data_IF_466195610564
#
_entry.id   IF_466195610564
#
_cell.length_a   1.000
_cell.length_b   1.000
_cell.length_c   1.000
_cell.angle_alpha   90.00
_cell.angle_beta   90.00
_cell.angle_gamma   90.00
#
_symmetry.space_group_name_H-M   'P 1'
#
loop_
_entity.id
_entity.type
_entity.pdbx_description
1 polymer ?
#
# COMPACT_ATOMS: atom_id res chain seq x y z
N UNK A 1 63.96 58.87 -53.15
CA UNK A 1 64.71 57.94 -52.47
C UNK A 1 63.49 57.68 -51.24
N UNK A 2 63.16 56.29 -51.04
CA UNK A 2 63.08 55.74 -50.26
C UNK A 2 61.35 55.47 -49.91
N UNK A 3 60.97 54.20 -50.92
CA UNK A 3 59.30 53.85 -50.88
C UNK A 3 58.97 53.21 -49.34
N UNK A 4 57.74 53.59 -48.51
CA UNK A 4 57.12 53.07 -47.29
C UNK A 4 55.85 52.75 -48.22
N UNK A 5 55.94 50.56 -47.81
CA UNK A 5 54.59 50.12 -48.26
C UNK A 5 53.30 50.32 -47.18
N UNK A 6 52.44 49.97 -47.56
CA UNK A 6 51.52 50.52 -46.73
C UNK A 6 50.51 48.86 -46.82
N UNK A 7 50.88 48.45 -45.78
CA UNK A 7 50.14 47.06 -45.36
C UNK A 7 48.57 46.80 -45.27
N UNK A 8 47.07 46.08 -45.90
CA UNK A 8 46.51 46.54 -45.62
C UNK A 8 46.05 45.58 -44.45
N UNK A 9 45.51 46.22 -43.08
CA UNK A 9 44.38 45.59 -42.19
C UNK A 9 43.34 44.68 -42.70
N UNK A 10 43.67 43.33 -42.67
CA UNK A 10 41.86 42.55 -43.07
C UNK A 10 41.64 42.87 -41.20
N UNK A 11 40.15 43.06 -41.20
CA UNK A 11 39.58 42.84 -39.91
C UNK A 11 39.03 41.33 -40.46
N UNK A 12 39.35 40.15 -39.24
CA UNK A 12 38.62 39.45 -39.54
C UNK A 12 37.47 39.51 -38.34
N UNK A 13 36.37 39.56 -38.75
CA UNK A 13 35.23 39.33 -37.72
C UNK A 13 34.61 38.03 -37.25
N UNK A 14 34.83 38.12 -36.17
CA UNK A 14 34.61 36.71 -35.28
C UNK A 14 32.85 36.90 -35.21
N UNK A 15 31.73 36.23 -36.12
CA UNK A 15 30.65 35.67 -35.73
C UNK A 15 30.16 35.06 -34.37
N UNK A 16 30.06 35.13 -33.58
CA UNK A 16 29.48 34.31 -32.38
C UNK A 16 28.06 33.95 -32.53
N UNK A 17 28.29 32.92 -33.05
CA UNK A 17 26.81 31.81 -33.04
C UNK A 17 26.89 31.74 -31.40
N UNK A 18 25.91 32.11 -31.00
CA UNK A 18 24.69 31.77 -29.86
C UNK A 18 23.44 30.64 -30.17
N UNK A 19 24.41 29.39 -29.91
CA UNK A 19 23.37 28.43 -29.92
C UNK A 19 22.43 28.44 -28.76
N UNK A 20 21.89 28.74 -29.43
CA UNK A 20 20.54 28.84 -27.93
C UNK A 20 20.13 26.96 -27.90
N UNK A 21 20.47 26.35 -26.58
CA UNK A 21 20.36 25.23 -26.46
C UNK A 21 19.41 25.14 -25.47
N UNK A 22 17.95 25.12 -26.42
CA UNK A 22 16.54 24.81 -25.72
C UNK A 22 16.96 23.80 -24.80
N UNK A 23 17.08 23.44 -23.50
CA UNK A 23 17.28 22.22 -22.49
C UNK A 23 15.26 22.45 -22.83
N UNK A 24 14.92 20.62 -23.92
CA UNK A 24 13.96 20.21 -23.28
C UNK A 24 13.85 19.58 -21.98
N UNK A 25 13.19 19.28 -20.91
CA UNK A 25 13.44 18.72 -19.91
C UNK A 25 13.29 17.27 -20.55
N UNK A 26 14.27 16.57 -20.39
CA UNK A 26 14.19 14.77 -20.16
C UNK A 26 13.07 14.44 -19.35
N UNK A 27 11.89 14.44 -19.77
CA UNK A 27 11.00 13.74 -18.90
C UNK A 27 11.68 12.30 -18.80
N UNK A 28 12.01 12.09 -17.18
CA UNK A 28 12.65 10.90 -16.97
C UNK A 28 11.23 9.55 -16.92
N UNK A 29 11.51 8.90 -18.46
CA UNK A 29 10.28 7.96 -18.44
C UNK A 29 10.91 7.09 -17.71
N UNK A 30 9.92 6.86 -16.34
CA UNK A 30 10.01 5.48 -15.61
C UNK A 30 10.03 4.55 -16.34
N UNK A 31 11.10 3.94 -16.06
CA UNK A 31 11.28 1.99 -16.92
C UNK A 31 10.01 1.51 -16.58
N UNK A 32 9.66 0.92 -17.38
CA UNK A 32 8.63 -0.66 -17.12
C UNK A 32 8.83 -1.00 -16.08
N UNK A 33 8.22 -0.96 -14.79
CA UNK A 33 8.13 -1.17 -13.29
C UNK A 33 8.36 -3.15 -14.13
N UNK A 34 9.30 -3.88 -13.51
CA UNK A 34 9.35 -5.14 -14.03
C UNK A 34 8.31 -6.37 -12.88
N UNK A 35 8.85 -7.17 -12.92
CA UNK A 35 7.97 -8.18 -12.01
C UNK A 35 8.22 -8.24 -10.53
N UNK A 36 7.95 -7.32 -9.61
CA UNK A 36 8.48 -7.33 -8.18
C UNK A 36 7.66 -8.12 -7.43
N UNK A 37 8.92 -8.91 -6.21
CA UNK A 37 8.54 -9.43 -5.44
C UNK A 37 9.50 -9.38 -4.12
N UNK A 38 8.57 -8.91 -3.16
CA UNK A 38 8.92 -9.02 -1.57
C UNK A 38 8.66 -9.89 -0.64
N UNK A 39 9.14 -10.48 0.22
CA UNK A 39 8.85 -11.30 0.96
C UNK A 39 9.71 -10.65 2.40
N UNK A 40 9.61 -10.33 3.53
CA UNK A 40 10.31 -9.64 4.69
C UNK A 40 9.45 -10.32 5.81
N UNK A 41 10.34 -10.54 6.62
CA UNK A 41 9.67 -11.46 7.67
C UNK A 41 10.49 -10.72 8.88
N UNK A 42 10.06 -10.29 10.07
CA UNK A 42 10.93 -9.78 11.51
C UNK A 42 10.64 -10.27 12.32
N UNK A 43 11.34 -10.31 13.97
CA UNK A 43 10.85 -10.27 14.88
C UNK A 43 9.99 -9.39 15.39
N UNK A 44 8.67 -9.87 15.55
CA UNK A 44 7.55 -8.59 16.03
C UNK A 44 8.25 -7.58 17.40
N UNK A 45 9.14 -8.07 18.11
CA UNK A 45 9.32 -7.34 19.42
C UNK A 45 11.18 -6.87 19.44
N UNK A 46 11.65 -7.29 18.78
CA UNK A 46 13.63 -6.62 18.03
C UNK A 46 13.12 -5.92 16.87
N UNK A 47 11.98 -6.24 16.34
CA UNK A 47 12.44 -5.71 14.99
C UNK A 47 13.00 -6.25 13.88
N UNK A 48 14.01 -7.39 14.11
CA UNK A 48 15.42 -8.17 13.19
C UNK A 48 14.74 -8.91 12.26
N UNK A 49 15.44 -8.17 11.26
CA UNK A 49 15.01 -9.10 9.89
C UNK A 49 15.84 -10.69 10.09
N UNK A 50 14.35 -11.14 10.12
CA UNK A 50 14.73 -12.46 10.26
C UNK A 50 14.78 -13.79 8.74
N UNK A 51 14.11 -12.59 7.76
CA UNK A 51 13.97 -13.20 6.30
C UNK A 51 13.76 -12.06 5.48
N UNK A 52 14.34 -11.57 4.66
CA UNK A 52 14.08 -11.08 3.46
C UNK A 52 14.54 -11.39 2.30
N UNK A 53 13.61 -11.21 1.15
CA UNK A 53 14.04 -11.65 -0.66
C UNK A 53 13.02 -10.40 -1.33
N UNK A 54 13.59 -10.00 -2.73
CA UNK A 54 13.10 -9.19 -3.25
C UNK A 54 13.24 -7.69 -3.00
N UNK A 55 12.50 -6.92 -3.33
CA UNK A 55 12.55 -5.50 -3.76
C UNK A 55 11.22 -5.00 -2.65
N UNK A 56 11.73 -5.01 -1.09
CA UNK A 56 10.91 -4.45 -0.13
C UNK A 56 10.77 -2.92 0.10
N UNK A 57 11.48 -2.25 -0.27
CA UNK A 57 11.24 -0.55 -0.15
C UNK A 57 10.32 0.23 -1.56
N UNK A 58 9.92 -0.49 -2.38
CA UNK A 58 9.13 -0.09 -3.66
C UNK A 58 7.33 0.20 -2.90
N UNK A 59 7.07 1.44 -3.46
CA UNK A 59 5.54 1.92 -2.96
C UNK A 59 4.51 1.35 -3.55
N UNK A 60 3.61 0.67 -3.21
CA UNK A 60 2.60 0.48 -3.72
C UNK A 60 1.15 0.55 -3.40
N UNK A 61 -0.19 0.41 -3.84
CA UNK A 61 -1.43 0.90 -3.22
C UNK A 61 -1.37 -0.40 -2.06
N UNK A 62 -1.91 -0.51 -0.80
CA UNK A 62 -2.46 -1.18 -0.57
C UNK A 62 -3.39 -2.18 -0.34
N UNK A 63 -4.24 -1.65 -1.00
CA UNK A 63 -5.39 -2.14 -1.35
C UNK A 63 -6.10 -2.40 -0.48
N UNK A 64 -6.56 -3.89 0.02
CA UNK A 64 -7.50 -4.36 1.45
C UNK A 64 -7.13 -4.76 1.90
N UNK A 65 -5.55 -4.65 2.05
CA UNK A 65 -4.33 -4.58 3.25
C UNK A 65 -4.86 -3.30 4.45
N UNK A 66 -5.02 -2.29 3.58
CA UNK A 66 -6.03 -1.29 4.39
C UNK A 66 -6.70 -1.39 5.35
N UNK A 67 -7.39 -2.43 5.21
CA UNK A 67 -8.86 -2.70 6.28
C UNK A 67 -7.67 -2.95 7.56
N UNK A 68 -6.47 -3.47 7.76
CA UNK A 68 -6.09 -3.24 9.23
C UNK A 68 -6.36 -2.33 10.05
N UNK A 69 -5.02 -1.16 9.14
CA UNK A 69 -5.50 0.07 9.48
C UNK A 69 -6.93 0.69 9.96
N UNK A 70 -7.26 0.56 9.01
CA UNK A 70 -9.08 1.04 8.86
C UNK A 70 -9.85 0.46 10.26
N UNK A 71 -9.78 -0.90 10.52
CA UNK A 71 -10.23 -1.22 11.75
C UNK A 71 -9.57 -0.52 12.96
N UNK A 72 -8.71 -0.41 13.28
CA UNK A 72 -8.07 0.65 14.53
C UNK A 72 -8.67 1.94 14.31
N UNK A 73 -9.06 2.64 12.98
CA UNK A 73 -9.68 3.71 13.27
C UNK A 73 -11.06 3.61 13.53
N UNK A 74 -11.82 2.75 12.70
CA UNK A 74 -13.29 2.10 13.02
C UNK A 74 -13.51 2.13 14.57
N UNK A 75 -13.17 1.01 14.68
CA UNK A 75 -13.04 1.07 16.47
C UNK A 75 -12.41 2.06 17.26
N UNK A 76 -11.82 2.77 17.47
CA UNK A 76 -11.33 4.03 18.28
C UNK A 76 -12.39 5.30 17.89
N UNK A 77 -12.54 5.27 16.87
CA UNK A 77 -13.81 6.92 16.07
C UNK A 77 -14.95 6.36 16.69
N UNK A 78 -15.48 4.68 17.17
CA UNK A 78 -16.63 4.41 17.61
C UNK A 78 -17.80 4.36 16.27
N UNK A 79 -17.29 4.21 15.83
CA UNK A 79 -17.70 3.24 14.20
C UNK A 79 -18.45 2.21 14.31
N UNK A 80 -17.05 1.58 14.95
CA UNK A 80 -17.62 0.03 14.91
C UNK A 80 -17.50 -0.40 16.19
N UNK A 81 -18.19 -1.17 17.12
CA UNK A 81 -18.45 -1.19 18.35
C UNK A 81 -17.90 -2.81 18.71
N UNK A 82 -18.07 -3.72 18.40
CA UNK A 82 -17.73 -5.01 18.38
C UNK A 82 -17.25 -5.64 17.29
N UNK A 83 -16.96 -7.00 17.43
CA UNK A 83 -16.91 -8.23 16.21
C UNK A 83 -18.05 -8.17 15.49
N UNK A 84 -18.94 -7.84 15.36
CA UNK A 84 -20.37 -8.03 15.03
C UNK A 84 -20.93 -6.83 15.10
N UNK A 85 -20.94 -5.58 15.44
CA UNK A 85 -21.76 -4.48 15.79
C UNK A 85 -20.68 -2.99 14.87
N UNK A 86 -21.23 -2.52 14.36
CA UNK A 86 -22.42 -2.58 13.39
C UNK A 86 -22.65 -3.80 12.70
N UNK A 87 -23.97 -4.25 11.92
CA UNK A 87 -24.17 -5.05 11.15
C UNK A 87 -24.97 -3.94 9.97
N UNK A 88 -24.10 -3.86 8.48
CA UNK A 88 -24.78 -2.83 7.43
C UNK A 88 -25.50 -3.62 6.58
N UNK A 89 -26.74 -3.29 6.18
CA UNK A 89 -27.17 -3.95 4.89
C UNK A 89 -26.78 -3.66 3.47
N UNK A 90 -26.60 -4.47 2.38
CA UNK A 90 -26.33 -3.50 1.36
C UNK A 90 -27.33 -2.72 0.57
N UNK A 91 -27.07 -1.50 0.09
CA UNK A 91 -27.61 -0.74 -0.70
C UNK A 91 -26.99 -0.81 -2.46
N UNK A 92 -28.01 -0.42 -3.43
CA UNK A 92 -27.75 -1.09 -4.58
C UNK A 92 -26.73 0.26 -4.85
N UNK A 93 -26.86 1.14 -4.57
CA UNK A 93 -25.93 2.38 -4.52
C UNK A 93 -24.28 2.22 -4.41
N UNK A 94 -24.30 1.21 -3.36
CA UNK A 94 -22.87 0.51 -2.91
C UNK A 94 -22.03 0.33 -4.08
N UNK A 95 -22.88 -0.55 -5.33
CA UNK A 95 -22.52 -0.67 -6.66
C UNK A 95 -21.22 -2.02 -6.55
N UNK A 96 -21.82 -3.16 -5.84
CA UNK A 96 -21.24 -3.76 -5.35
C UNK A 96 -21.52 -5.00 -6.06
N UNK A 97 -20.32 -6.21 -6.36
CA UNK A 97 -20.45 -7.25 -7.20
C UNK A 97 -21.19 -8.24 -6.38
N UNK A 98 -21.82 -9.00 -6.54
CA UNK A 98 -22.78 -10.10 -6.70
C UNK A 98 -22.03 -10.59 -4.87
N UNK A 99 -21.36 -11.06 -5.05
CA UNK A 99 -20.84 -12.29 -3.99
C UNK A 99 -20.74 -11.16 -2.61
N UNK A 100 -20.96 -9.28 -2.84
CA UNK A 100 -20.43 -8.73 -1.76
C UNK A 100 -22.13 -7.89 -1.60
N UNK A 101 -23.21 -8.38 -2.02
CA UNK A 101 -24.14 -8.01 -1.91
C UNK A 101 -25.22 -8.60 -0.91
N UNK A 102 -24.69 -8.53 0.55
CA UNK A 102 -25.27 -9.24 1.82
C UNK A 102 -25.73 -8.23 2.98
N UNK A 103 -25.66 -8.65 3.99
CA UNK A 103 -25.06 -7.91 5.38
C UNK A 103 -24.03 -8.24 5.71
N UNK A 104 -23.43 -7.17 6.39
CA UNK A 104 -22.03 -7.21 6.74
C UNK A 104 -21.49 -6.49 8.12
N UNK A 105 -21.14 -7.35 8.99
CA UNK A 105 -20.75 -6.85 9.94
C UNK A 105 -18.92 -6.84 9.87
N UNK A 106 -18.48 -6.16 10.43
CA UNK A 106 -16.96 -6.22 10.94
C UNK A 106 -16.00 -7.10 10.79
N UNK A 107 -16.67 -8.76 11.36
CA UNK A 107 -15.79 -9.93 11.29
C UNK A 107 -15.90 -10.59 9.78
N UNK A 108 -17.25 -10.45 9.16
CA UNK A 108 -17.85 -11.02 7.51
C UNK A 108 -16.34 -9.12 6.73
N UNK A 109 -16.87 -8.47 7.51
CA UNK A 109 -16.00 -7.52 6.48
C UNK A 109 -14.50 -7.48 6.22
N UNK A 110 -13.75 -7.91 7.07
CA UNK A 110 -12.66 -8.40 7.17
C UNK A 110 -12.52 -9.77 6.24
N UNK A 111 -12.65 -10.83 6.89
CA UNK A 111 -12.56 -12.05 6.07
C UNK A 111 -13.22 -12.17 4.78
N UNK A 112 -14.09 -11.83 4.40
CA UNK A 112 -14.63 -11.62 2.89
C UNK A 112 -14.17 -10.35 1.86
N UNK A 113 -13.45 -9.67 2.84
CA UNK A 113 -12.49 -8.06 2.56
C UNK A 113 -13.86 -7.38 1.34
N UNK A 114 -14.63 -7.14 1.95
CA UNK A 114 -16.08 -6.15 1.32
C UNK A 114 -15.42 -4.87 1.02
N UNK A 115 -15.41 -4.02 0.29
CA UNK A 115 -14.68 -2.84 -0.14
C UNK A 115 -16.00 -2.09 0.21
N UNK A 116 -17.26 -1.95 -0.14
CA UNK A 116 -18.51 -1.16 0.42
C UNK A 116 -18.43 -0.79 1.88
N UNK A 117 -18.37 -1.54 2.81
CA UNK A 117 -18.12 -1.69 3.83
C UNK A 117 -17.15 -0.78 4.13
N UNK A 118 -15.84 -0.83 3.82
CA UNK A 118 -14.67 0.09 3.96
C UNK A 118 -14.98 1.14 3.87
N UNK A 119 -15.86 1.74 2.71
CA UNK A 119 -15.79 3.04 2.25
C UNK A 119 -17.02 3.76 3.18
N UNK A 120 -18.28 2.89 3.44
CA UNK A 120 -19.10 3.16 4.37
C UNK A 120 -18.57 3.85 6.05
N UNK A 121 -16.95 3.06 6.30
CA UNK A 121 -16.59 3.72 7.61
C UNK A 121 -15.77 4.78 7.31
N UNK A 122 -15.29 5.02 5.83
CA UNK A 122 -14.50 6.38 5.97
C UNK A 122 -15.23 7.40 5.42
N UNK A 123 -16.45 7.17 4.84
CA UNK A 123 -17.85 8.19 4.39
C UNK A 123 -17.79 8.42 6.09
N UNK A 124 -18.15 7.95 7.19
CA UNK A 124 -18.57 8.23 8.75
C UNK A 124 -17.52 8.76 9.20
N UNK A 125 -16.46 8.50 8.98
CA UNK A 125 -15.47 9.55 9.61
C UNK A 125 -15.12 10.83 9.06
N UNK A 126 -15.15 10.65 7.84
CA UNK A 126 -14.65 12.27 6.87
C UNK A 126 -13.39 12.19 6.59
N UNK A 127 -13.07 12.75 5.60
CA UNK A 127 -11.58 12.98 5.37
C UNK A 127 -10.59 13.34 5.84
N UNK A 128 -10.94 14.73 6.58
CA UNK A 128 -10.11 15.35 7.74
C UNK A 128 -9.18 13.97 8.75
N UNK A 129 -10.15 13.13 9.00
CA UNK A 129 -9.99 12.64 10.11
C UNK A 129 -9.74 11.13 9.62
N UNK A 130 -9.43 10.67 8.34
CA UNK A 130 -8.93 9.94 7.74
C UNK A 130 -7.31 10.34 7.64
N UNK A 131 -7.51 11.43 7.02
CA UNK A 131 -5.80 11.59 6.97
C UNK A 131 -5.32 12.13 7.92
N UNK A 132 -5.70 12.82 9.07
CA UNK A 132 -5.07 12.83 10.59
C UNK A 132 -4.86 11.39 11.27
N UNK A 133 -5.49 10.27 10.85
CA UNK A 133 -5.50 9.09 11.58
C UNK A 133 -4.05 8.35 10.66
N UNK A 134 -4.29 8.49 9.71
CA UNK A 134 -3.28 7.61 8.58
C UNK A 134 -1.69 8.69 8.90
N UNK A 135 -1.88 9.78 8.00
CA UNK A 135 -0.61 10.53 9.20
C UNK A 135 -0.30 10.02 10.86
N UNK A 136 -0.62 10.55 11.59
CA UNK A 136 -0.56 9.74 12.93
C UNK A 136 0.02 7.99 12.66
N UNK A 137 -0.25 7.36 11.80
CA UNK A 137 0.13 5.66 12.05
C UNK A 137 1.12 6.13 11.34
N UNK A 138 2.14 6.78 10.82
CA UNK A 138 3.28 6.98 9.94
C UNK A 138 2.90 6.03 8.88
N UNK A 139 1.72 6.27 8.13
CA UNK A 139 1.18 5.25 7.47
C UNK A 139 1.90 5.13 6.09
N UNK A 140 2.34 4.64 5.38
CA UNK A 140 3.62 4.59 3.87
C UNK A 140 3.17 6.29 3.59
N UNK A 141 3.48 6.64 2.46
CA UNK A 141 2.94 8.07 2.04
C UNK A 141 2.09 8.98 2.76
N UNK A 142 1.18 8.24 3.69
CA UNK A 142 -0.31 9.42 4.38
C UNK A 142 -0.75 10.08 3.20
N UNK A 143 -1.06 9.83 1.63
CA UNK A 143 -1.35 10.75 0.74
C UNK A 143 -3.03 9.82 0.77
N UNK A 144 -4.25 10.46 1.44
CA UNK A 144 -5.15 10.14 1.13
C UNK A 144 -6.41 10.75 0.61
N UNK A 145 -5.79 11.72 -0.25
CA UNK A 145 -6.41 12.63 -1.26
C UNK A 145 -7.43 12.32 -2.35
N UNK A 146 -7.09 10.92 -2.98
CA UNK A 146 -7.59 10.41 -3.92
C UNK A 146 -7.07 10.26 -5.37
N UNK A 147 -7.80 10.08 -6.21
CA UNK A 147 -7.36 10.42 -7.71
C UNK A 147 -7.37 12.06 -8.02
N UNK A 148 -6.91 12.42 -8.80
CA UNK A 148 -6.71 13.85 -9.11
C UNK A 148 -7.76 14.36 -9.72
N UNK A 149 -8.24 15.49 -8.89
CA UNK A 149 -9.22 16.21 -9.35
C UNK A 149 -10.96 15.54 -9.12
N UNK A 150 -10.76 14.05 -8.49
CA UNK A 150 -12.08 13.42 -8.60
C UNK A 150 -12.82 13.65 -7.60
N UNK A 151 -11.68 13.93 -6.00
CA UNK A 151 -12.40 14.40 -4.59
C UNK A 151 -13.03 12.60 -4.08
N UNK A 152 -12.23 11.59 -4.60
CA UNK A 152 -13.15 10.65 -3.97
C UNK A 152 -11.87 9.87 -3.26
N UNK A 153 -10.76 10.60 -2.44
CA UNK A 153 -9.95 10.39 -1.34
C UNK A 153 -11.00 9.18 -0.19
N UNK A 154 -11.92 9.50 0.36
CA UNK A 154 -12.86 8.90 1.21
C UNK A 154 -13.18 6.86 0.66
N UNK A 155 -13.28 7.31 -0.87
CA UNK A 155 -13.69 6.08 -1.05
C UNK A 155 -12.42 5.20 -1.96
N UNK A 156 -11.06 5.67 -2.38
CA UNK A 156 -10.40 5.49 -3.46
C UNK A 156 -9.38 5.59 -2.87
N UNK A 157 -8.52 6.30 -1.94
CA UNK A 157 -7.15 6.34 -1.82
C UNK A 157 -6.17 5.67 -1.77
N UNK A 158 -6.73 3.95 -0.92
CA UNK A 158 -5.90 3.08 -0.79
C UNK A 158 -6.41 2.11 -1.96
N UNK A 159 -7.58 2.11 -2.83
CA UNK A 159 -7.96 1.45 -3.82
C UNK A 159 -6.99 1.72 -5.48
N UNK A 160 -5.82 1.85 -5.92
CA UNK A 160 -5.10 1.70 -6.54
C UNK A 160 -4.93 3.52 -6.92
N UNK A 161 -4.89 4.14 -5.98
CA UNK A 161 -4.32 5.93 -5.97
C UNK A 161 -3.78 6.35 -4.86
N UNK A 162 -3.64 7.21 -4.88
CA UNK A 162 -2.85 7.94 -3.70
C UNK A 162 -2.25 7.59 -2.48
N UNK A 163 -2.64 6.66 -2.25
CA UNK A 163 -1.56 5.54 -0.96
C UNK A 163 -1.50 4.68 -1.37
N UNK A 164 0.27 4.74 -0.94
CA UNK A 164 1.15 3.99 -1.23
C UNK A 164 1.92 3.63 0.23
N UNK A 165 2.31 2.22 -0.44
CA UNK A 165 3.37 1.51 1.27
C UNK A 165 3.89 0.74 0.54
N UNK A 166 5.25 0.92 1.11
CA UNK A 166 6.14 -0.32 1.20
C UNK A 166 5.46 -1.91 1.95
N UNK A 167 6.69 -3.01 1.87
CA UNK A 167 6.95 -3.96 2.20
C UNK A 167 7.19 -3.68 3.68
N UNK A 168 8.68 -2.49 4.18
CA UNK A 168 9.18 -2.37 4.40
C UNK A 168 7.85 -1.51 5.80
N UNK A 169 7.24 -0.60 5.21
CA UNK A 169 6.50 0.40 5.97
C UNK A 169 4.90 -0.73 6.36
N UNK A 170 4.78 -1.48 5.41
CA UNK A 170 3.82 -2.38 6.15
C UNK A 170 4.32 -3.33 7.73
N UNK A 171 5.20 -3.65 7.87
CA UNK A 171 5.63 -4.60 8.81
C UNK A 171 6.15 -3.31 9.91
N UNK A 172 6.73 -2.17 9.49
CA UNK A 172 6.91 -1.66 10.74
C UNK A 172 5.58 -0.91 11.72
N UNK A 173 4.18 -0.36 10.60
CA UNK A 173 3.41 -0.49 11.26
C UNK A 173 2.20 -1.75 12.22
N UNK A 174 2.53 -2.66 11.65
CA UNK A 174 1.98 -4.15 11.80
C UNK A 174 3.18 -4.24 13.51
N UNK A 175 3.97 -3.97 13.87
CA UNK A 175 4.95 -3.92 14.76
C UNK A 175 4.76 -2.81 15.72
N UNK A 176 4.31 -2.01 15.27
CA UNK A 176 3.68 -0.66 15.93
C UNK A 176 2.06 -1.10 16.90
N UNK A 177 1.39 -2.00 15.67
CA UNK A 177 -0.25 -2.16 15.75
C UNK A 177 0.10 -3.52 17.64
N UNK A 178 0.88 -4.33 17.18
CA UNK A 178 1.41 -5.62 18.12
C UNK A 178 2.00 -4.92 19.46
N UNK A 179 2.68 -3.79 19.13
CA UNK A 179 3.24 -3.26 20.86
C UNK A 179 2.41 -2.05 21.32
N UNK A 180 1.31 -1.97 20.63
CA UNK A 180 0.11 -0.83 21.20
C UNK A 180 0.75 0.80 21.09
N UNK A 181 1.61 0.75 20.08
CA UNK A 181 2.46 2.14 20.34
C UNK A 181 1.88 3.43 19.20
N UNK A 182 0.63 2.72 18.35
CA UNK A 182 -0.27 3.39 17.63
C UNK A 182 -1.27 4.18 18.91
N UNK A 183 -1.56 5.79 18.23
CA UNK A 183 -2.30 6.69 18.93
C UNK A 183 -3.80 5.99 18.92
N UNK A 184 -4.27 5.32 19.53
CA UNK A 184 -5.53 4.55 19.59
C UNK A 184 -5.86 4.12 21.17
N UNK A 185 -7.36 3.44 21.25
CA UNK A 185 -7.79 3.23 22.60
C UNK A 185 -7.18 1.81 22.61
N UNK A 186 -7.17 0.86 23.54
CA UNK A 186 -6.78 -0.52 23.74
C UNK A 186 -8.27 -1.45 23.21
N UNK A 187 -9.43 -1.12 23.27
CA UNK A 187 -10.44 -1.56 22.55
C UNK A 187 -10.14 -1.67 20.93
N UNK A 188 -9.81 -0.71 20.55
CA UNK A 188 -9.30 -0.80 18.64
C UNK A 188 -8.34 -1.71 18.95
N UNK A 189 -7.03 -2.07 19.49
CA UNK A 189 -6.15 -3.10 19.32
C UNK A 189 -6.64 -4.33 19.24
N UNK A 190 -7.87 -4.78 20.76
CA UNK A 190 -8.10 -6.21 21.29
C UNK A 190 -9.31 -5.89 20.20
N UNK A 191 -10.49 -5.46 19.51
CA UNK A 191 -11.28 -5.67 18.53
C UNK A 191 -10.72 -6.25 17.03
N UNK A 192 -9.79 -5.01 16.85
CA UNK A 192 -8.99 -5.19 15.20
C UNK A 192 -8.16 -6.70 15.09
N UNK A 193 -7.51 -6.90 16.76
CA UNK A 193 -7.04 -8.35 16.41
C UNK A 193 -8.20 -9.41 16.21
N UNK A 194 -9.28 -9.12 16.58
CA UNK A 194 -10.16 -10.50 16.98
C UNK A 194 -10.93 -10.81 15.43
N UNK A 195 -10.81 -9.85 14.72
CA UNK A 195 -11.35 -9.63 13.44
C UNK A 195 -10.46 -9.87 12.23
N UNK A 196 -9.34 -10.35 12.43
CA UNK A 196 -8.18 -10.26 11.47
C UNK A 196 -8.21 -11.88 11.42
N UNK A 197 -8.50 -12.45 9.85
CA UNK A 197 -8.59 -13.55 9.63
C UNK A 197 -7.42 -14.49 10.16
N UNK A 198 -7.42 -15.65 10.77
CA UNK A 198 -6.53 -16.75 11.38
C UNK A 198 -6.35 -17.45 10.17
N UNK A 199 -5.62 -18.41 9.98
CA UNK A 199 -4.76 -19.51 9.04
C UNK A 199 -3.67 -20.27 9.56
N UNK A 200 -3.37 -21.68 9.44
CA UNK A 200 -2.14 -22.58 9.67
C UNK A 200 -1.42 -22.26 8.42
N UNK A 201 0.04 -22.53 9.20
CA UNK A 201 1.17 -23.26 8.49
C UNK A 201 2.57 -23.66 8.97
N UNK A 202 1.78 -25.35 8.82
CA UNK A 202 2.51 -26.12 9.73
C UNK A 202 2.12 -25.48 11.51
N UNK A 203 3.16 -25.72 12.18
CA UNK A 203 3.12 -25.14 13.82
C UNK A 203 2.43 -23.66 13.83
N UNK A 204 2.76 -22.62 12.63
CA UNK A 204 2.92 -21.53 13.19
C UNK A 204 1.22 -21.14 12.90
N UNK A 205 0.60 -20.34 13.86
CA UNK A 205 -1.20 -20.05 13.87
C UNK A 205 -0.64 -18.52 13.22
N UNK A 206 -1.49 -18.00 11.97
CA UNK A 206 -1.15 -16.94 11.25
C UNK A 206 -2.40 -16.38 10.92
N UNK A 207 -2.06 -14.62 11.60
CA UNK A 207 -3.49 -13.68 11.37
C UNK A 207 -2.73 -12.92 10.00
N UNK A 208 -4.11 -12.57 9.30
CA UNK A 208 -3.22 -12.08 8.34
C UNK A 208 -4.25 -10.86 7.20
N UNK A 209 -3.85 -10.22 6.65
CA UNK A 209 -5.03 -9.71 5.41
C UNK A 209 -4.40 -9.73 3.86
N UNK A 210 -5.22 -10.15 3.04
CA UNK A 210 -5.20 -9.86 1.63
C UNK A 210 -4.94 -8.53 1.07
N UNK A 211 -4.83 -8.13 0.20
CA UNK A 211 -5.19 -7.19 -0.52
C UNK A 211 -4.75 -8.09 -2.17
N UNK A 212 -5.62 -7.15 -2.60
CA UNK A 212 -5.39 -7.44 -4.18
C UNK A 212 -6.07 -6.10 -5.49
N UNK A 213 -5.26 -5.83 -6.43
CA UNK A 213 -5.76 -5.01 -7.35
C UNK A 213 -4.60 -5.16 -9.03
N UNK A 214 -5.67 -4.35 -10.05
CA UNK A 214 -4.69 -4.32 -10.96
C UNK A 214 -3.85 -3.03 -10.81
N UNK A 215 -2.63 -3.19 -11.70
CA UNK A 215 -1.85 -1.54 -11.45
C UNK A 215 -2.22 -1.12 -12.80
N UNK A 216 -2.63 0.41 -12.31
CA UNK A 216 -2.75 1.51 -13.29
C UNK A 216 -1.64 2.77 -13.52
N UNK A 217 -1.30 2.76 -14.43
CA UNK A 217 -0.66 4.25 -14.91
C UNK A 217 -1.36 5.44 -14.33
N UNK A 218 -0.69 6.52 -14.75
CA UNK A 218 -0.66 7.84 -13.92
C UNK A 218 -1.74 8.91 -14.93
N UNK A 219 -2.68 7.77 -16.00
CA UNK A 219 -3.65 8.23 -16.64
C UNK A 219 -4.41 7.61 -16.29
N UNK A 220 -4.59 7.14 -15.51
CA UNK A 220 -5.57 6.02 -14.81
C UNK A 220 -6.27 4.48 -15.65
N UNK A 221 -5.36 3.78 -16.54
CA UNK A 221 -5.53 3.14 -17.75
C UNK A 221 -4.59 1.59 -16.81
N UNK A 222 -5.09 1.05 -17.05
CA UNK A 222 -4.61 -0.42 -16.36
C UNK A 222 -3.80 -0.88 -17.42
N UNK A 223 -2.45 -0.41 -16.78
CA UNK A 223 -0.79 -0.31 -17.09
C UNK A 223 -0.42 -2.31 -17.32
N UNK A 224 -0.30 -2.70 -18.42
CA UNK A 224 0.62 -3.92 -18.85
C UNK A 224 -0.05 -5.36 -18.57
N UNK A 225 -1.79 -5.05 -18.11
CA UNK A 225 -2.24 -6.47 -17.93
C UNK A 225 -1.70 -6.88 -15.89
N UNK A 226 -0.85 -5.65 -15.68
CA UNK A 226 0.08 -6.55 -14.32
C UNK A 226 -1.15 -6.26 -13.23
N UNK A 227 -0.79 -7.29 -12.08
CA UNK A 227 -1.88 -7.22 -10.82
C UNK A 227 -1.08 -7.13 -10.14
N UNK A 228 -1.27 -6.54 -8.40
CA UNK A 228 -0.53 -7.10 -7.26
C UNK A 228 -0.92 -7.80 -6.66
N UNK A 229 -0.59 -8.67 -5.58
CA UNK A 229 -1.10 -9.55 -4.46
C UNK A 229 -0.32 -9.08 -3.50
N UNK A 230 -0.61 -8.81 -2.34
CA UNK A 230 -0.53 -8.56 -0.78
C UNK A 230 -1.10 -9.89 -0.13
N UNK A 231 0.06 -10.08 1.08
CA UNK A 231 -0.35 -10.76 2.51
C UNK A 231 0.49 -10.08 3.78
N UNK A 232 -0.41 -9.44 4.39
CA UNK A 232 0.83 -8.85 5.46
C UNK A 232 -0.20 -9.21 6.56
N UNK A 233 0.60 -9.06 7.92
CA UNK A 233 0.19 -9.92 9.25
C UNK A 233 1.27 -10.39 10.00
N UNK A 234 0.76 -11.13 11.22
CA UNK A 234 1.48 -11.95 12.13
C UNK A 234 1.39 -12.98 12.55
N UNK A 235 2.60 -14.23 12.84
CA UNK A 235 2.56 -15.58 13.17
C UNK A 235 3.04 -15.67 14.62
N UNK A 236 2.56 -16.82 15.06
CA UNK A 236 3.03 -16.94 16.19
C UNK A 236 3.12 -18.22 16.47
N UNK A 237 3.97 -19.21 17.00
CA UNK A 237 4.74 -20.12 17.38
C UNK A 237 5.80 -20.68 18.45
N UNK A 238 5.39 -21.74 19.75
CA UNK A 238 6.09 -21.91 20.84
C UNK A 238 6.60 -20.24 21.47
N UNK A 239 5.94 -19.25 21.56
CA UNK A 239 6.40 -18.00 22.07
C UNK A 239 6.41 -17.05 21.42
N UNK A 240 6.83 -17.34 20.23
CA UNK A 240 7.33 -16.69 19.16
C UNK A 240 6.98 -15.84 18.87
N UNK A 241 7.08 -14.41 18.28
CA UNK A 241 5.97 -13.71 17.42
C UNK A 241 6.45 -13.79 16.34
N UNK A 242 6.40 -13.61 14.93
CA UNK A 242 7.00 -12.28 13.86
C UNK A 242 5.71 -11.58 13.09
N UNK A 243 6.38 -10.32 12.25
CA UNK A 243 5.27 -9.77 11.07
C UNK A 243 6.04 -10.03 10.33
N UNK A 244 5.21 -9.95 9.26
CA UNK A 244 5.59 -10.46 7.96
C UNK A 244 4.89 -9.44 6.40
N UNK A 245 5.46 -9.35 5.51
CA UNK A 245 4.73 -8.82 4.67
C UNK A 245 5.31 -9.63 3.33
N UNK A 246 4.09 -9.97 2.56
CA UNK A 246 4.58 -10.42 1.08
C UNK A 246 3.88 -10.06 -0.23
N UNK A 247 4.57 -9.40 -0.25
CA UNK A 247 4.54 -8.35 -2.28
C UNK A 247 4.62 -9.20 -3.39
N UNK A 248 3.61 -9.53 -4.52
CA UNK A 248 3.77 -9.94 -5.55
C UNK A 248 3.15 -9.09 -6.75
N UNK A 249 4.13 -8.49 -8.12
CA UNK A 249 3.77 -7.25 -8.81
C UNK A 249 3.87 -8.85 -9.96
N UNK A 250 2.86 -8.73 -10.82
CA UNK A 250 3.36 -9.93 -12.02
C UNK A 250 2.10 -9.42 -12.93
N UNK A 251 2.55 -9.73 -14.06
CA UNK A 251 2.14 -9.66 -15.48
C UNK A 251 0.68 -11.23 -15.64
N UNK A 252 1.27 -11.97 -14.78
CA UNK A 252 0.37 -13.79 -15.05
C UNK A 252 -0.74 -13.57 -14.04
N UNK A 253 -1.07 -12.44 -13.89
CA UNK A 253 -2.08 -12.36 -12.74
C UNK A 253 -2.51 -13.22 -11.53
N UNK A 254 -1.58 -11.99 -10.61
CA UNK A 254 -1.42 -12.17 -8.90
C UNK A 254 -2.37 -11.72 -8.39
N UNK A 255 -2.84 -12.14 -7.50
CA UNK A 255 -3.78 -11.64 -6.52
C UNK A 255 -3.57 -12.17 -4.71
N UNK A 256 -4.12 -11.61 -4.01
CA UNK A 256 -3.94 -11.44 -2.43
C UNK A 256 -3.63 -13.10 -2.16
N UNK A 257 -4.77 -13.75 -2.88
CA UNK A 257 -5.27 -15.38 -2.09
C UNK A 257 -4.08 -16.27 -2.65
N UNK A 258 -3.57 -15.88 -3.93
CA UNK A 258 -2.30 -16.87 -4.52
C UNK A 258 -0.81 -15.97 -3.54
N UNK A 259 -1.17 -15.18 -3.51
CA UNK A 259 0.27 -14.44 -2.30
C UNK A 259 -0.12 -15.40 -1.23
N UNK A 260 -1.53 -15.09 -0.51
CA UNK A 260 -1.49 -15.97 0.97
C UNK A 260 -0.94 -17.13 0.53
N UNK A 261 -1.55 -18.22 -0.60
CA UNK A 261 -1.25 -19.60 -0.61
C UNK A 261 0.24 -19.66 -0.30
N UNK A 262 0.95 -18.98 -1.56
CA UNK A 262 2.04 -19.03 -1.12
C UNK A 262 2.95 -18.69 -0.01
N UNK A 263 2.74 -18.07 0.13
CA UNK A 263 3.53 -17.30 1.81
C UNK A 263 3.10 -18.61 2.94
N UNK A 264 1.87 -19.06 2.86
CA UNK A 264 1.29 -19.95 4.45
C UNK A 264 2.44 -21.43 3.75
N UNK A 265 2.60 -21.66 2.63
CA UNK A 265 3.60 -22.66 2.60
C UNK A 265 4.74 -22.76 2.75
N UNK A 266 5.29 -21.51 2.53
CA UNK A 266 6.86 -21.45 2.69
C UNK A 266 7.16 -21.26 3.90
N UNK A 267 6.34 -20.63 4.62
CA UNK A 267 6.50 -19.82 6.08
C UNK A 267 7.50 -21.03 6.92
N UNK A 268 7.09 -21.81 7.36
CA UNK A 268 7.82 -23.41 8.07
C UNK A 268 8.96 -23.76 7.90
N UNK A 269 9.14 -22.90 6.21
CA UNK A 269 10.93 -23.21 5.93
C UNK A 269 11.35 -21.93 5.60
N UNK A 270 11.26 -21.20 5.73
CA UNK A 270 11.55 -19.73 5.81
C UNK A 270 12.40 -19.29 7.65
N UNK A 271 11.41 -19.83 8.44
CA UNK A 271 11.49 -19.70 9.60
C UNK A 271 11.28 -21.04 10.76
N UNK A 272 12.95 -21.50 10.47
CA UNK A 272 12.90 -22.73 11.71
C UNK A 272 13.04 -22.32 12.99
#
# INVERSE_FOLDING_TARGET
MRNFDRLPFILAGILFLLAWLLGFPMRAQSAPLGDVQCTLITDAASGKTLYQDGVCDQRFSPASTFKVPLSLIGYDAGILSDAHTPTWDYKPEFKAVKRDQKSVDPTIWERDSIIWFSREITRRLGQENLASYVSKFDYGNADVSGNPGKNDGLTRSWVNSSLKITPVEQVDFLRKLLARQLPVSAKAYDMTSAIIPTFQAGDWTVQGKTGSTGLRNDTDKIQDKRSLGWFVGWAKKDGRQIVFARLVVDTKRTDGLKTRAGFLKDLPQLIK
#
